data_IF_394049351814
#
_entry.id   IF_394049351814
#
_cell.length_a   1.000
_cell.length_b   1.000
_cell.length_c   1.000
_cell.angle_alpha   90.00
_cell.angle_beta   90.00
_cell.angle_gamma   90.00
#
_symmetry.space_group_name_H-M   'P 1'
#
loop_
_entity.id
_entity.type
_entity.pdbx_description
1 polymer ?
#
# COMPACT_ATOMS: atom_id res chain seq x y z
N UNK A 1 -15.30 -34.71 32.58
CA UNK A 1 -15.51 -33.45 32.62
C UNK A 1 -14.87 -32.87 32.21
N UNK A 2 -14.88 -32.76 30.72
CA UNK A 2 -14.01 -32.23 29.43
C UNK A 2 -13.71 -30.40 29.17
N UNK A 3 -13.01 -29.99 29.64
CA UNK A 3 -12.65 -28.53 30.02
C UNK A 3 -12.49 -28.08 28.84
N UNK A 4 -13.44 -27.22 27.99
CA UNK A 4 -13.49 -26.70 26.75
C UNK A 4 -12.90 -25.25 27.14
N UNK A 5 -11.91 -25.02 27.02
CA UNK A 5 -10.60 -23.67 26.70
C UNK A 5 -11.63 -23.15 25.48
N UNK A 6 -12.56 -22.34 25.60
CA UNK A 6 -12.91 -21.05 24.38
C UNK A 6 -11.48 -20.52 24.51
N UNK A 7 -10.69 -20.39 23.35
CA UNK A 7 -9.77 -19.35 22.84
C UNK A 7 -10.65 -18.20 22.16
N UNK A 8 -9.96 -17.31 22.85
CA UNK A 8 -10.80 -15.82 22.16
C UNK A 8 -10.47 -15.56 20.59
N UNK A 9 -11.34 -15.86 19.94
CA UNK A 9 -11.17 -15.43 18.42
C UNK A 9 -10.46 -14.10 18.33
N UNK A 10 -9.66 -13.91 18.35
CA UNK A 10 -8.82 -12.77 18.35
C UNK A 10 -9.09 -12.04 17.11
N UNK A 11 -9.98 -11.19 16.69
CA UNK A 11 -10.78 -10.40 16.26
C UNK A 11 -9.16 -9.70 15.64
N UNK A 12 -8.57 -9.65 14.13
CA UNK A 12 -7.93 -9.07 13.56
C UNK A 12 -7.43 -8.13 14.33
N UNK A 13 -7.00 -7.40 14.71
CA UNK A 13 -6.40 -6.29 14.95
C UNK A 13 -6.75 -5.35 13.96
N UNK A 14 -7.37 -3.61 14.40
CA UNK A 14 -7.43 -2.74 13.51
C UNK A 14 -5.68 -2.47 12.90
N UNK A 15 -5.39 -2.76 11.71
CA UNK A 15 -3.89 -2.23 11.20
C UNK A 15 -3.80 -0.74 10.85
N UNK A 16 -4.78 -0.03 10.60
CA UNK A 16 -4.94 1.21 9.99
C UNK A 16 -6.47 1.70 10.27
N UNK A 17 -6.19 2.80 11.10
CA UNK A 17 -7.24 4.01 11.63
C UNK A 17 -8.45 4.31 10.52
N UNK A 18 -9.69 4.16 10.50
CA UNK A 18 -10.70 4.86 9.75
C UNK A 18 -10.35 6.55 9.70
N UNK A 19 -10.41 6.91 8.60
CA UNK A 19 -10.30 8.11 8.17
C UNK A 19 -11.61 8.79 8.90
N UNK A 20 -11.54 10.41 9.03
CA UNK A 20 -12.54 10.90 9.89
C UNK A 20 -12.55 12.23 9.48
N UNK A 21 -14.17 12.81 9.73
CA UNK A 21 -14.25 14.10 9.50
C UNK A 21 -13.35 15.28 10.13
N UNK A 22 -12.85 15.97 8.52
CA UNK A 22 -11.57 16.73 8.71
C UNK A 22 -10.37 16.38 8.95
N UNK A 23 -9.86 14.85 8.03
CA UNK A 23 -8.88 14.49 7.63
C UNK A 23 -8.29 15.23 6.49
N UNK A 24 -7.53 15.46 6.06
CA UNK A 24 -6.55 15.47 5.25
C UNK A 24 -5.54 15.37 4.95
N UNK A 25 -5.80 14.24 3.85
CA UNK A 25 -4.85 12.89 3.96
C UNK A 25 -4.04 12.83 2.86
N UNK A 26 -2.61 12.75 3.02
CA UNK A 26 -1.78 12.70 1.90
C UNK A 26 -1.29 11.30 1.43
N UNK A 27 -1.17 11.39 0.05
CA UNK A 27 -0.59 9.48 -0.35
C UNK A 27 0.29 9.94 -1.11
N UNK A 28 1.58 9.82 -0.44
CA UNK A 28 2.78 9.62 -1.20
C UNK A 28 3.37 8.47 -1.17
N UNK A 29 4.13 8.78 -2.56
CA UNK A 29 4.17 7.66 -3.29
C UNK A 29 5.20 7.87 -4.50
N UNK A 30 5.56 7.02 -5.63
CA UNK A 30 5.59 7.34 -7.03
C UNK A 30 4.81 6.88 -8.11
N UNK A 31 5.24 6.11 -9.04
CA UNK A 31 4.07 6.17 -10.22
C UNK A 31 2.97 5.61 -10.06
N UNK A 32 2.80 4.21 -9.13
CA UNK A 32 1.67 3.73 -8.53
C UNK A 32 1.26 4.91 -7.96
N UNK A 33 1.63 5.65 -7.13
CA UNK A 33 0.59 6.50 -6.32
C UNK A 33 -0.10 7.51 -7.00
N UNK A 34 1.20 8.29 -8.41
CA UNK A 34 0.84 9.10 -8.67
C UNK A 34 -0.38 8.85 -9.91
N UNK A 35 -0.38 7.65 -10.35
CA UNK A 35 -1.56 7.04 -11.61
C UNK A 35 -2.91 7.32 -10.85
N UNK A 36 -3.00 7.58 -9.28
CA UNK A 36 -4.20 7.73 -9.02
C UNK A 36 -5.22 7.06 -8.76
N UNK A 37 -4.84 5.75 -9.09
CA UNK A 37 -6.37 4.53 -9.18
C UNK A 37 -6.87 4.36 -7.73
N UNK A 38 -5.78 3.75 -6.50
CA UNK A 38 -6.05 3.12 -5.42
C UNK A 38 -6.59 4.11 -4.12
N UNK A 39 -6.21 5.25 -4.21
CA UNK A 39 -6.47 6.18 -3.29
C UNK A 39 -8.02 6.68 -4.08
N UNK A 40 -7.70 6.87 -4.96
CA UNK A 40 -9.19 7.42 -5.59
C UNK A 40 -10.14 6.54 -5.19
N UNK A 41 -10.03 4.94 -5.44
CA UNK A 41 -11.37 3.99 -4.83
C UNK A 41 -11.34 4.15 -3.33
N UNK A 42 -10.45 3.91 -2.66
CA UNK A 42 -10.78 4.80 -1.24
C UNK A 42 -11.39 5.53 -0.90
N UNK A 43 -11.18 7.10 -1.67
CA UNK A 43 -11.81 8.00 -1.79
C UNK A 43 -13.32 7.88 -2.18
N UNK A 44 -13.68 7.06 -3.49
CA UNK A 44 -14.95 6.74 -3.15
C UNK A 44 -15.43 5.80 -2.90
N UNK A 45 -15.24 5.33 -2.20
CA UNK A 45 -15.71 3.99 -1.00
C UNK A 45 -16.19 5.32 0.29
N UNK A 46 -15.21 6.24 0.61
CA UNK A 46 -15.50 6.80 1.86
C UNK A 46 -16.73 7.98 1.46
N UNK A 47 -16.69 8.43 0.26
CA UNK A 47 -17.43 9.65 -0.53
C UNK A 47 -18.92 9.09 -0.62
N UNK A 48 -18.90 7.98 -0.84
CA UNK A 48 -20.41 6.94 -1.01
C UNK A 48 -21.14 6.55 -0.48
N UNK A 49 -20.52 6.26 1.19
CA UNK A 49 -20.76 5.67 2.39
C UNK A 49 -20.64 6.29 3.66
N UNK A 50 -20.49 7.63 3.20
CA UNK A 50 -20.07 8.43 4.23
C UNK A 50 -20.44 9.77 3.70
N UNK A 51 -21.56 10.37 3.39
CA UNK A 51 -21.56 11.39 1.93
C UNK A 51 -21.73 12.86 3.04
N UNK A 52 -21.74 12.84 4.04
CA UNK A 52 -21.46 13.85 5.44
C UNK A 52 -20.29 14.30 5.81
N UNK A 53 -19.21 12.83 5.69
CA UNK A 53 -17.80 13.44 6.03
C UNK A 53 -16.93 14.34 5.33
N UNK A 54 -16.96 15.48 5.93
CA UNK A 54 -15.87 16.34 5.23
C UNK A 54 -14.78 15.99 5.30
N UNK A 55 -13.81 15.70 4.08
CA UNK A 55 -12.18 15.42 4.46
C UNK A 55 -11.46 15.60 3.03
N UNK A 56 -10.42 15.57 3.31
CA UNK A 56 -9.56 16.02 1.33
C UNK A 56 -8.53 14.80 1.39
N UNK A 57 -8.35 14.28 -0.07
CA UNK A 57 -7.50 13.99 0.02
C UNK A 57 -6.00 14.39 -1.28
N UNK A 58 -5.03 14.41 -0.95
CA UNK A 58 -3.82 14.61 -2.18
C UNK A 58 -3.50 13.99 -2.83
N UNK A 59 -3.24 13.67 -4.03
CA UNK A 59 -2.12 12.96 -4.56
C UNK A 59 -0.94 13.73 -4.46
N UNK A 60 -0.06 12.90 -3.40
CA UNK A 60 1.53 13.31 -3.54
C UNK A 60 2.36 12.28 -4.11
N UNK A 61 2.29 11.16 -5.08
CA UNK A 61 2.95 10.44 -6.10
C UNK A 61 3.61 11.82 -6.83
N UNK A 62 4.74 10.52 -7.38
CA UNK A 62 5.77 11.38 -8.56
C UNK A 62 6.09 10.45 -9.10
N UNK A 63 5.93 10.16 -10.16
CA UNK A 63 6.39 8.94 -10.82
C UNK A 63 7.96 8.74 -11.08
N UNK A 64 8.42 7.25 -11.09
CA UNK A 64 10.22 7.59 -10.66
C UNK A 64 10.63 7.65 -9.50
N UNK A 65 9.76 8.20 -8.61
CA UNK A 65 10.44 8.44 -7.06
C UNK A 65 11.27 7.36 -6.65
N UNK A 66 12.21 7.53 -5.81
CA UNK A 66 12.45 6.65 -4.59
C UNK A 66 12.11 7.70 -3.38
N UNK A 67 13.02 7.00 -2.26
CA UNK A 67 13.16 7.42 -0.83
C UNK A 67 14.08 8.81 -1.03
N UNK A 68 14.58 8.77 -1.78
CA UNK A 68 15.44 10.12 -2.06
C UNK A 68 15.08 11.34 -2.67
N UNK A 69 14.09 11.06 -3.77
CA UNK A 69 13.02 12.12 -4.32
C UNK A 69 12.13 12.62 -3.17
N UNK A 70 11.58 11.28 -2.48
CA UNK A 70 10.69 11.85 -1.60
C UNK A 70 11.25 12.65 -0.40
N UNK A 71 12.14 12.41 -0.29
CA UNK A 71 13.28 13.24 1.31
C UNK A 71 13.30 14.76 0.54
N UNK A 72 13.87 14.75 -0.61
CA UNK A 72 13.44 16.38 -1.14
C UNK A 72 12.72 16.92 -1.19
N UNK A 73 11.52 16.29 -1.58
CA UNK A 73 9.87 17.23 -2.01
C UNK A 73 9.49 17.06 -0.63
N UNK A 74 9.59 16.20 0.11
CA UNK A 74 8.51 16.35 1.34
C UNK A 74 8.01 17.25 2.61
N UNK A 75 8.74 18.05 2.64
CA UNK A 75 8.56 19.60 3.33
C UNK A 75 7.41 20.64 2.21
N UNK A 76 7.76 20.59 1.02
CA UNK A 76 7.31 21.65 0.23
C UNK A 76 6.19 21.23 -0.68
N UNK A 77 5.97 19.93 -0.48
CA UNK A 77 4.90 19.29 -1.36
C UNK A 77 3.47 18.86 -0.54
N UNK A 78 4.14 17.90 -0.05
CA UNK A 78 3.83 17.17 1.20
C UNK A 78 3.05 17.98 2.46
N UNK A 79 4.18 18.27 3.14
CA UNK A 79 4.10 19.50 4.71
C UNK A 79 3.31 20.46 4.25
N UNK A 80 3.55 21.06 3.50
CA UNK A 80 2.87 22.87 2.88
C UNK A 80 1.21 22.26 2.60
N UNK A 81 0.93 20.88 2.41
CA UNK A 81 -0.64 20.44 2.52
C UNK A 81 -1.19 20.35 3.35
N UNK A 82 -0.54 20.64 4.99
CA UNK A 82 -0.95 20.66 6.05
C UNK A 82 -1.64 18.85 6.35
N UNK A 83 -1.20 17.68 6.03
CA UNK A 83 -1.45 16.74 5.83
C UNK A 83 -2.38 16.60 7.73
N UNK A 84 -3.55 16.31 8.23
CA UNK A 84 -3.48 15.18 9.63
C UNK A 84 -3.45 13.90 9.48
N UNK A 85 -3.17 13.08 8.33
CA UNK A 85 -3.00 11.92 7.68
C UNK A 85 -1.55 11.75 6.50
N UNK A 86 -0.75 11.27 6.67
CA UNK A 86 -0.14 10.93 5.44
C UNK A 86 0.52 9.34 5.52
N UNK A 87 0.26 8.97 4.36
CA UNK A 87 0.84 7.23 3.44
C UNK A 87 1.91 7.41 3.14
N UNK A 88 2.72 6.45 3.28
CA UNK A 88 3.81 6.70 2.73
C UNK A 88 4.27 5.37 2.04
N UNK A 89 4.46 5.07 0.56
CA UNK A 89 5.37 4.21 0.18
C UNK A 89 6.18 4.69 -0.59
N UNK A 90 7.33 3.67 -0.70
CA UNK A 90 8.47 3.49 -1.73
C UNK A 90 8.84 2.31 -1.66
N UNK A 91 9.58 1.61 -2.98
CA UNK A 91 10.71 0.37 -2.77
C UNK A 91 10.73 0.04 -3.98
N UNK A 92 9.90 0.19 -4.89
CA UNK A 92 9.48 -0.42 -6.57
C UNK A 92 10.62 0.10 -6.90
N UNK A 93 11.33 1.47 -6.99
CA UNK A 93 11.89 2.17 -7.75
C UNK A 93 13.10 2.30 -6.91
N UNK A 94 13.58 2.33 -5.37
CA UNK A 94 14.37 1.95 -4.92
C UNK A 94 15.25 0.94 -5.14
N UNK A 95 14.94 -0.27 -5.87
CA UNK A 95 15.26 -1.87 -5.38
C UNK A 95 16.04 -1.94 -6.78
N UNK A 96 15.97 -0.70 -7.88
CA UNK A 96 16.61 -0.73 -9.28
C UNK A 96 15.75 -2.07 -10.11
N UNK A 97 16.62 -2.04 -11.28
CA UNK A 97 16.08 -2.92 -12.39
C UNK A 97 16.75 -3.83 -13.04
N UNK A 98 17.33 -2.75 -14.43
CA UNK A 98 18.31 -4.10 -15.37
C UNK A 98 19.84 -4.66 -14.84
N UNK A 99 20.41 -4.17 -13.94
CA UNK A 99 21.10 -4.62 -12.54
C UNK A 99 21.34 -6.23 -12.04
N UNK A 100 19.64 -6.55 -12.11
CA UNK A 100 19.18 -7.77 -12.18
C UNK A 100 19.57 -9.10 -13.20
N UNK A 101 19.84 -8.55 -14.22
CA UNK A 101 19.98 -9.57 -15.21
C UNK A 101 21.41 -9.38 -15.73
N UNK A 102 22.22 -8.96 -14.68
CA UNK A 102 24.24 -8.59 -14.60
C UNK A 102 24.69 -9.58 -13.82
N UNK A 103 25.96 -9.29 -13.66
CA UNK A 103 26.89 -10.33 -13.18
C UNK A 103 26.77 -10.87 -11.59
N UNK A 104 26.02 -9.66 -11.16
CA UNK A 104 26.22 -9.42 -9.52
C UNK A 104 24.85 -8.91 -8.96
N UNK A 105 24.19 -9.66 -8.91
CA UNK A 105 22.61 -8.87 -8.94
C UNK A 105 22.51 -9.37 -7.14
N UNK A 106 22.69 -10.05 -6.37
CA UNK A 106 23.02 -10.05 -4.92
C UNK A 106 23.40 -8.58 -4.27
N UNK A 107 24.35 -8.37 -4.71
CA UNK A 107 25.64 -7.32 -4.47
C UNK A 107 24.50 -5.77 -5.00
N UNK A 108 24.40 -5.76 -6.17
CA UNK A 108 23.25 -5.14 -6.75
C UNK A 108 22.49 -4.32 -5.44
N UNK A 109 21.36 -5.67 -5.41
CA UNK A 109 20.31 -5.67 -4.05
C UNK A 109 21.08 -5.26 -2.73
N UNK A 110 21.66 -5.80 -2.36
CA UNK A 110 22.12 -5.50 -1.51
C UNK A 110 22.76 -3.62 -0.87
N UNK A 111 22.93 -3.57 -2.37
CA UNK A 111 23.45 -1.54 -2.23
C UNK A 111 22.18 -0.71 -2.30
N UNK A 112 21.13 -1.49 -3.14
CA UNK A 112 19.99 -0.71 -2.92
C UNK A 112 19.08 -0.74 -2.16
N UNK A 113 19.06 -1.49 -1.26
CA UNK A 113 18.43 -1.74 -0.08
C UNK A 113 19.05 -0.63 0.57
N UNK A 114 20.42 -0.52 0.86
CA UNK A 114 21.34 0.13 2.14
C UNK A 114 20.82 1.52 1.50
N UNK A 115 21.16 1.86 0.21
CA UNK A 115 21.08 3.15 -0.57
C UNK A 115 19.20 3.87 0.42
N UNK A 116 18.37 3.41 -0.02
CA UNK A 116 16.87 3.53 0.74
C UNK A 116 16.78 3.38 1.72
N UNK A 117 17.31 2.45 2.61
CA UNK A 117 17.40 2.64 4.35
C UNK A 117 17.94 3.79 4.43
N UNK A 118 19.10 4.30 3.97
CA UNK A 118 19.73 5.55 4.32
C UNK A 118 19.09 6.70 4.12
N UNK A 119 18.32 6.93 3.15
CA UNK A 119 17.49 7.98 2.86
C UNK A 119 16.30 8.02 3.59
N UNK A 120 15.56 6.66 3.55
CA UNK A 120 14.51 6.97 4.91
C UNK A 120 14.76 7.25 6.17
N UNK A 121 15.85 6.93 6.71
CA UNK A 121 16.14 7.17 7.92
C UNK A 121 16.20 8.63 8.14
N UNK A 122 16.64 9.72 6.84
CA UNK A 122 16.25 11.50 6.87
C UNK A 122 14.77 11.32 6.79
N UNK A 123 13.87 10.69 6.36
CA UNK A 123 12.21 11.02 6.40
C UNK A 123 12.02 10.77 7.33
N UNK A 124 12.63 9.46 8.00
CA UNK A 124 11.73 9.18 9.48
C UNK A 124 12.32 10.12 10.12
N UNK A 125 13.00 11.17 10.73
CA UNK A 125 13.61 12.42 11.31
C UNK A 125 12.67 13.43 11.33
N UNK A 126 12.26 13.49 9.63
CA UNK A 126 11.10 14.79 9.00
C UNK A 126 9.80 14.18 9.37
N UNK A 127 9.69 13.05 9.60
CA UNK A 127 8.25 12.54 10.22
C UNK A 127 7.56 12.83 11.69
N UNK A 128 8.72 12.94 12.35
CA UNK A 128 9.20 12.59 13.81
C UNK A 128 9.05 14.15 13.83
N UNK A 129 9.28 15.05 13.18
CA UNK A 129 9.04 16.51 13.90
C UNK A 129 7.91 16.91 13.49
N UNK A 130 7.10 15.99 13.02
CA UNK A 130 6.01 16.32 12.47
C UNK A 130 4.73 15.53 13.52
N UNK A 131 4.85 15.68 14.82
CA UNK A 131 3.76 14.94 15.83
C UNK A 131 2.28 14.24 15.71
N UNK A 132 1.80 15.74 15.56
CA UNK A 132 0.42 15.96 15.14
C UNK A 132 0.21 14.79 13.95
N UNK A 133 0.66 15.06 12.64
CA UNK A 133 -0.04 14.19 11.45
C UNK A 133 0.21 12.73 11.71
N UNK A 134 -0.52 11.48 11.59
CA UNK A 134 -0.64 10.34 11.85
C UNK A 134 0.24 9.65 10.71
N UNK A 135 0.66 9.09 10.86
CA UNK A 135 1.43 8.46 9.58
C UNK A 135 1.31 7.19 9.14
N UNK A 136 1.14 6.93 8.18
CA UNK A 136 0.75 4.71 7.57
C UNK A 136 1.42 4.80 6.53
N UNK A 137 2.39 3.93 7.09
CA UNK A 137 3.76 3.35 6.26
C UNK A 137 3.02 2.01 5.71
N UNK A 138 3.58 2.07 4.11
CA UNK A 138 2.67 0.99 3.39
C UNK A 138 3.66 0.34 2.59
N UNK A 139 4.15 -1.18 2.64
CA UNK A 139 5.11 -1.62 1.49
C UNK A 139 4.42 -2.01 0.66
N UNK A 140 5.52 -1.04 -0.43
CA UNK A 140 4.78 -1.40 -1.33
C UNK A 140 3.70 -2.75 -2.37
N UNK A 141 3.24 -2.37 -3.73
CA UNK A 141 2.83 -3.17 -4.47
C UNK A 141 3.73 -4.37 -4.68
N UNK A 142 4.06 -6.04 -5.25
CA UNK A 142 4.95 -6.49 -5.55
C UNK A 142 5.54 -6.09 -7.20
N UNK A 143 6.69 -6.31 -7.50
CA UNK A 143 7.22 -6.17 -8.74
C UNK A 143 6.87 -7.89 -8.88
N UNK A 144 6.48 -8.15 -10.10
CA UNK A 144 6.05 -9.38 -10.58
C UNK A 144 7.22 -10.18 -11.08
N UNK A 145 8.23 -10.83 -10.15
CA UNK A 145 8.89 -11.89 -10.90
C UNK A 145 8.66 -13.35 -11.26
N UNK A 146 7.14 -13.41 -11.63
CA UNK A 146 6.87 -15.08 -11.23
C UNK A 146 5.99 -14.79 -12.36
N UNK A 147 5.39 -14.00 -13.39
CA UNK A 147 4.31 -14.39 -14.32
C UNK A 147 5.20 -14.36 -15.81
N UNK A 148 4.91 -15.39 -16.57
CA UNK A 148 4.99 -15.89 -17.51
C UNK A 148 4.52 -15.04 -19.11
N UNK A 149 5.15 -14.01 -18.77
CA UNK A 149 4.90 -12.80 -20.32
C UNK A 149 6.24 -12.98 -20.94
N UNK A 150 6.67 -12.92 -22.27
CA UNK A 150 8.06 -12.59 -23.26
C UNK A 150 8.36 -11.16 -22.84
N UNK A 151 8.69 -10.60 -21.92
CA UNK A 151 9.45 -9.46 -21.56
C UNK A 151 10.53 -9.89 -20.82
N UNK A 152 11.44 -8.70 -19.98
CA UNK A 152 12.80 -9.58 -19.16
C UNK A 152 12.30 -9.44 -17.58
N UNK A 153 12.67 -9.75 -16.89
CA UNK A 153 12.36 -10.67 -15.37
C UNK A 153 13.59 -9.94 -15.02
N UNK A 154 13.35 -8.87 -13.94
CA UNK A 154 14.07 -8.73 -13.13
C UNK A 154 14.04 -9.86 -11.53
N UNK A 155 14.62 -11.13 -11.72
CA UNK A 155 14.86 -11.99 -10.83
C UNK A 155 15.35 -11.46 -9.61
N UNK A 156 14.65 -11.77 -8.29
CA UNK A 156 15.44 -11.39 -6.98
C UNK A 156 14.60 -9.71 -6.93
N UNK A 157 14.67 -9.08 -7.41
CA UNK A 157 14.30 -7.51 -7.52
C UNK A 157 12.72 -7.61 -6.25
N UNK A 158 12.30 -8.42 -6.44
CA UNK A 158 11.13 -8.30 -4.89
C UNK A 158 11.61 -8.95 -3.77
N UNK A 159 12.52 -9.86 -3.81
CA UNK A 159 13.29 -10.20 -2.43
C UNK A 159 13.62 -8.78 -2.11
N UNK A 160 14.62 -8.23 -2.83
CA UNK A 160 15.14 -6.41 -2.47
C UNK A 160 14.16 -5.96 -1.62
N UNK A 161 12.78 -5.27 -2.59
CA UNK A 161 11.83 -5.00 -1.88
C UNK A 161 11.72 -5.19 -0.80
N UNK A 162 11.13 -6.57 -0.19
CA UNK A 162 10.55 -7.09 1.23
C UNK A 162 11.73 -6.66 2.27
N UNK A 163 13.13 -6.68 1.76
CA UNK A 163 13.77 -5.65 2.61
C UNK A 163 13.42 -4.76 2.59
N UNK A 164 13.19 -3.93 1.89
CA UNK A 164 13.34 -2.26 2.03
C UNK A 164 11.51 -2.25 2.87
N UNK A 165 10.79 -3.33 2.33
CA UNK A 165 9.35 -3.33 3.41
C UNK A 165 9.70 -3.65 4.48
N UNK A 166 10.37 -4.57 4.82
CA UNK A 166 10.98 -4.91 7.06
C UNK A 166 11.13 -4.03 7.66
N UNK A 167 12.54 -2.68 6.85
CA UNK A 167 12.95 -1.57 7.70
C UNK A 167 11.99 -0.33 8.23
N UNK A 168 10.75 -0.63 6.83
CA UNK A 168 9.40 0.41 6.96
C UNK A 168 8.84 -0.33 7.76
N UNK A 169 8.45 -1.57 8.23
CA UNK A 169 7.78 -2.30 8.96
C UNK A 169 8.60 -1.77 10.62
N UNK A 170 9.53 -2.00 10.79
CA UNK A 170 10.48 -1.87 11.94
C UNK A 170 10.15 -0.45 12.02
N UNK A 171 10.40 0.62 11.88
CA UNK A 171 10.47 2.02 11.70
C UNK A 171 8.54 2.18 12.33
N UNK A 172 7.92 1.80 11.80
CA UNK A 172 6.10 2.13 12.17
C UNK A 172 6.03 1.36 13.52
N UNK A 173 7.01 0.14 13.81
CA UNK A 173 6.34 -0.52 15.06
C UNK A 173 7.50 0.45 16.12
N UNK A 174 8.73 1.00 15.94
CA UNK A 174 9.43 1.72 16.47
C UNK A 174 8.98 2.87 17.03
N UNK A 175 8.20 3.83 16.43
CA UNK A 175 7.09 4.83 15.95
C UNK A 175 6.29 5.05 16.65
N UNK A 176 5.39 3.73 16.89
CA UNK A 176 4.09 3.62 16.92
C UNK A 176 3.25 4.31 15.91
N UNK A 177 4.04 3.91 14.54
CA UNK A 177 3.00 4.01 13.47
C UNK A 177 2.02 3.40 12.75
N UNK A 178 1.32 3.64 12.08
CA UNK A 178 0.56 2.49 11.32
C UNK A 178 1.10 1.61 10.04
N UNK A 179 0.73 0.51 10.25
CA UNK A 179 1.70 0.03 8.73
C UNK A 179 0.44 -0.76 8.04
N UNK A 180 0.69 -1.11 7.12
CA UNK A 180 0.04 -2.08 6.05
C UNK A 180 0.75 -2.59 4.90
N UNK A 181 1.18 -4.01 4.88
CA UNK A 181 1.61 -4.64 2.93
C UNK A 181 0.84 -4.56 2.18
N UNK A 182 0.82 -4.55 1.41
CA UNK A 182 0.54 -4.57 0.11
C UNK A 182 1.00 -5.74 -0.92
N UNK A 183 2.46 -6.17 -0.55
CA UNK A 183 3.12 -6.57 -1.17
C UNK A 183 3.09 -8.08 -1.28
N UNK A 184 2.66 -8.45 0.19
CA UNK A 184 3.09 -10.20 0.59
C UNK A 184 1.23 -11.07 0.12
N UNK A 185 0.28 -9.69 0.58
CA UNK A 185 -1.39 -10.51 -0.02
C UNK A 185 -1.32 -10.66 -2.13
N UNK A 186 -0.82 -9.44 -2.53
CA UNK A 186 -0.64 -9.70 -3.65
C UNK A 186 0.18 -10.54 -4.44
N UNK A 187 1.60 -10.95 -3.68
CA UNK A 187 2.09 -11.74 -3.87
C UNK A 187 1.44 -13.64 -4.13
N UNK A 188 0.18 -13.23 -2.84
CA UNK A 188 -0.42 -14.30 -2.55
C UNK A 188 -1.46 -15.08 -3.57
N UNK A 189 -2.00 -13.31 -4.26
CA UNK A 189 -2.83 -13.48 -4.94
C UNK A 189 -2.40 -14.10 -6.50
N UNK A 190 -1.65 -13.52 -6.91
CA UNK A 190 -0.55 -13.79 -8.31
C UNK A 190 -0.62 -15.36 -8.27
N UNK A 191 0.52 -15.79 -7.37
CA UNK A 191 0.84 -16.69 -7.02
C UNK A 191 -0.48 -18.08 -7.24
N UNK A 192 -1.71 -17.79 -6.76
CA UNK A 192 -2.88 -18.87 -6.45
C UNK A 192 -3.16 -18.81 -8.36
N UNK A 193 -3.53 -17.45 -8.92
CA UNK A 193 -3.72 -17.48 -10.26
C UNK A 193 -3.00 -18.21 -11.25
N UNK A 194 -1.79 -17.71 -10.73
CA UNK A 194 -1.00 -17.83 -11.94
C UNK A 194 -0.88 -19.37 -11.86
N UNK A 195 -1.19 -20.32 -10.93
CA UNK A 195 -1.08 -21.51 -11.11
C UNK A 195 -2.71 -22.25 -11.87
N UNK A 196 -3.21 -21.37 -12.49
CA UNK A 196 -4.19 -21.77 -13.60
C UNK A 196 -3.58 -21.21 -15.26
N UNK A 197 -3.44 -20.02 -14.51
CA UNK A 197 -2.74 -18.61 -15.85
C UNK A 197 -1.64 -18.44 -15.57
N UNK A 198 -0.84 -18.94 -15.93
CA UNK A 198 0.66 -18.65 -15.91
C UNK A 198 1.15 -17.20 -15.83
N UNK A 199 0.52 -16.30 -17.19
CA UNK A 199 0.13 -15.29 -17.29
C UNK A 199 -0.78 -13.88 -16.26
N UNK A 200 -1.31 -14.44 -15.67
CA UNK A 200 -1.72 -13.85 -14.39
C UNK A 200 -0.92 -12.88 -13.94
N UNK A 201 -1.40 -11.50 -13.82
CA UNK A 201 -0.92 -10.81 -12.63
C UNK A 201 -1.70 -9.53 -12.35
N UNK A 202 -1.83 -8.87 -10.71
CA UNK A 202 -1.78 -7.78 -10.65
C UNK A 202 -0.99 -6.73 -10.50
N UNK A 203 0.27 -6.85 -11.21
CA UNK A 203 1.33 -5.80 -11.56
C UNK A 203 1.25 -5.54 -12.93
N UNK A 204 0.46 -5.72 -13.77
CA UNK A 204 0.61 -5.19 -15.12
C UNK A 204 1.00 -5.89 -15.98
N UNK A 205 1.21 -5.56 -17.12
CA UNK A 205 2.15 -6.37 -18.30
C UNK A 205 3.46 -5.78 -17.98
N UNK A 206 3.93 -4.57 -17.50
CA UNK A 206 5.28 -4.16 -17.35
C UNK A 206 5.77 -4.87 -16.17
N UNK A 207 4.80 -5.66 -15.27
CA UNK A 207 5.12 -6.43 -13.87
C UNK A 207 5.20 -5.56 -12.74
N UNK A 208 5.08 -3.89 -13.19
CA UNK A 208 5.34 -2.73 -12.13
C UNK A 208 4.05 -2.44 -11.60
N UNK A 209 3.52 -1.67 -12.51
CA UNK A 209 2.44 -0.68 -12.42
C UNK A 209 1.32 -1.65 -12.32
N UNK A 210 0.62 -1.45 -11.58
CA UNK A 210 -1.15 -2.46 -11.29
C UNK A 210 -1.79 -2.05 -12.32
N UNK A 211 -2.41 -2.61 -12.57
CA UNK A 211 -4.23 -2.55 -13.65
C UNK A 211 -5.14 -2.25 -12.64
N UNK A 212 -6.20 -1.50 -12.90
CA UNK A 212 -7.55 -1.42 -12.29
C UNK A 212 -7.87 -2.72 -11.38
N UNK A 213 -7.85 -3.70 -11.66
CA UNK A 213 -7.79 -4.97 -11.09
C UNK A 213 -6.71 -5.12 -9.57
N UNK A 214 -5.47 -4.83 -9.64
CA UNK A 214 -4.46 -4.54 -8.79
C UNK A 214 -4.49 -3.20 -7.99
N UNK A 215 -4.70 -2.13 -8.68
CA UNK A 215 -5.45 -0.89 -8.04
C UNK A 215 -6.34 -1.05 -6.91
N UNK A 216 -7.69 -1.75 -7.52
CA UNK A 216 -9.06 -2.13 -6.57
C UNK A 216 -8.51 -3.14 -5.54
N UNK A 217 -7.45 -4.35 -5.80
CA UNK A 217 -7.12 -4.93 -5.09
C UNK A 217 -6.15 -4.58 -3.21
N UNK A 218 -5.38 -3.30 -3.83
CA UNK A 218 -4.55 -2.27 -2.93
C UNK A 218 -5.91 -1.44 -2.16
N UNK A 219 -6.63 -0.72 -2.93
CA UNK A 219 -7.72 -0.34 -2.31
C UNK A 219 -9.12 -1.19 -0.89
N UNK A 220 -8.93 -2.65 -1.26
CA UNK A 220 -9.46 -3.66 -0.65
C UNK A 220 -8.68 -3.56 0.40
N UNK A 221 -7.38 -3.44 0.55
CA UNK A 221 -6.49 -4.00 1.27
C UNK A 221 -6.39 -3.15 2.66
N UNK A 222 -6.34 -2.03 1.99
CA UNK A 222 -6.14 -0.83 2.62
C UNK A 222 -7.96 -0.36 3.86
N UNK A 223 -8.42 -0.63 3.01
CA UNK A 223 -9.99 -0.51 3.12
C UNK A 223 -10.19 -1.77 4.70
N UNK A 224 -9.70 -2.86 4.38
CA UNK A 224 -9.91 -4.16 5.16
C UNK A 224 -8.88 -3.59 6.36
N UNK A 225 -7.96 -2.97 6.58
CA UNK A 225 -7.08 -2.62 7.64
C UNK A 225 -7.18 -1.85 8.11
N UNK A 226 -8.60 -0.67 7.66
CA UNK A 226 -9.37 0.18 8.50
C UNK A 226 -10.84 -0.48 9.28
N UNK A 227 -10.49 -2.23 9.02
CA UNK A 227 -12.33 -2.56 9.24
C UNK A 227 -13.02 -1.91 8.58
N UNK A 228 -13.02 -1.88 7.26
CA UNK A 228 -13.87 -0.70 6.30
C UNK A 228 -14.39 -2.21 5.70
N UNK A 229 -13.64 -3.03 4.83
CA UNK A 229 -14.52 -4.22 4.21
C UNK A 229 -15.08 -5.01 4.48
N UNK A 230 -16.26 -5.57 4.20
CA UNK A 230 -17.47 -6.33 4.23
C UNK A 230 -18.08 -6.28 4.88
N UNK A 231 -18.76 -4.65 5.21
CA UNK A 231 -19.76 -4.31 5.84
C UNK A 231 -21.27 -4.25 5.59
N UNK A 232 -22.12 -4.67 5.67
CA UNK A 232 -23.48 -4.43 5.11
C UNK A 232 -23.46 -3.32 4.31
N UNK A 233 -23.38 -3.02 2.74
CA UNK A 233 -24.19 -1.76 2.91
C UNK A 233 -25.17 -1.53 2.67
N UNK A 234 -26.44 -2.11 2.59
CA UNK A 234 -28.04 -2.18 2.50
C UNK A 234 -28.37 -3.08 2.93
N UNK A 235 -29.77 -3.40 3.26
CA UNK A 235 -30.82 -4.02 3.62
C UNK A 235 -32.08 -3.90 2.48
N UNK A 236 -32.36 -4.46 1.49
CA UNK A 236 -33.31 -3.74 0.97
C UNK A 236 -34.78 -5.29 0.84
N UNK A 237 -35.85 -5.29 1.39
CA UNK A 237 -36.60 -6.23 1.89
C UNK A 237 -37.71 -5.70 0.67
N UNK A 238 -38.19 -6.28 0.05
CA UNK A 238 -38.69 -6.13 -1.18
C UNK A 238 -40.22 -7.07 -0.79
N UNK A 239 -41.57 -6.61 -0.49
CA UNK A 239 -42.60 -7.29 -0.62
C UNK A 239 -43.84 -7.10 -1.99
N UNK A 240 -43.39 -7.81 -2.70
CA UNK A 240 -43.85 -7.56 -3.56
C UNK A 240 -45.61 -8.02 -4.36
N UNK A 241 -46.11 -8.32 -3.47
CA UNK A 241 -47.65 -8.96 -2.57
C UNK A 241 -48.00 -7.64 -2.27
N UNK A 242 -47.27 -6.85 -1.41
CA UNK A 242 -47.81 -5.40 -1.02
C UNK A 242 -47.22 -4.35 -1.74
N UNK A 243 -46.35 -4.60 -2.97
CA UNK A 243 -45.92 -3.36 -3.91
C UNK A 243 -44.91 -2.65 -3.05
N UNK A 244 -44.29 -2.82 -1.46
CA UNK A 244 -43.65 -2.02 -0.97
C UNK A 244 -42.19 -2.45 -0.82
N UNK A 245 -41.46 -1.75 -0.85
CA UNK A 245 -39.78 -1.55 -0.90
C UNK A 245 -39.49 -1.19 0.24
#
# INVERSE_FOLDING_TARGET
>A
MFLFLLLPLSGVAQQVAPFRSGDRVAFVGNSITDGGHYHSYIWLYYMTRFPEMRMQMFNCGVGGDTALEILRRIDHDVFAKKPTVLTLTFGMNDSGYFEYNGDNPQAFADSKVSESRHNFLEIEKKLKAHPSVRKVMIGTSPYDQTSRFNNDIFRRKNDAMRRIIAFQDSAAQANNWEFLDFNAPMCAVNARFQAVDSTFTLCGNDRVHPDNDGHMFMAYLFLKAQGMAGKKVAEVSVDAARRKV
#
